data_IF_593844964843
#
_entry.id   IF_593844964843
#
_cell.length_a   1.000
_cell.length_b   1.000
_cell.length_c   1.000
_cell.angle_alpha   90.00
_cell.angle_beta   90.00
_cell.angle_gamma   90.00
#
_symmetry.space_group_name_H-M   'P 1'
#
loop_
_entity.id
_entity.type
_entity.pdbx_description
1 polymer ?
#
# COMPACT_ATOMS: atom_id res chain seq x y z
N UNK A 1 68.97 56.05 33.62
CA UNK A 1 67.49 56.29 33.86
C UNK A 1 66.58 55.77 32.72
N UNK A 2 65.79 54.86 33.56
CA UNK A 2 64.59 54.42 32.71
C UNK A 2 64.80 53.15 31.75
N UNK A 3 64.28 52.27 32.02
CA UNK A 3 64.45 50.64 30.94
C UNK A 3 63.16 50.98 30.30
N UNK A 4 63.41 50.74 29.20
CA UNK A 4 61.99 50.01 28.06
C UNK A 4 61.62 48.72 28.12
N UNK A 5 60.42 48.63 28.27
CA UNK A 5 59.98 46.80 28.51
C UNK A 5 59.88 46.22 26.90
N UNK A 6 60.50 45.24 26.70
CA UNK A 6 59.86 44.63 25.26
C UNK A 6 58.83 43.74 26.40
N UNK A 7 57.88 43.90 25.33
CA UNK A 7 56.20 42.94 25.63
C UNK A 7 56.49 41.79 24.16
N UNK A 8 57.16 40.89 24.63
CA UNK A 8 56.47 39.65 23.91
C UNK A 8 55.19 39.14 23.96
N UNK A 9 54.63 39.50 22.59
CA UNK A 9 52.94 38.49 22.51
C UNK A 9 53.11 37.32 22.42
N UNK A 10 52.59 36.19 23.54
CA UNK A 10 52.93 35.19 23.08
C UNK A 10 51.52 34.67 22.58
N UNK A 11 51.88 33.57 21.73
CA UNK A 11 50.78 33.31 20.30
C UNK A 11 49.97 32.02 20.99
N UNK A 12 48.99 32.09 21.17
CA UNK A 12 48.13 30.94 22.01
C UNK A 12 47.55 29.97 20.99
N UNK A 13 47.96 29.13 21.01
CA UNK A 13 47.43 27.79 19.76
C UNK A 13 46.19 27.30 20.68
N UNK A 14 45.27 27.52 20.00
CA UNK A 14 43.67 26.92 20.29
C UNK A 14 43.72 25.37 19.54
N UNK A 15 44.09 24.22 20.27
CA UNK A 15 43.38 22.76 20.41
C UNK A 15 42.19 23.06 20.08
N UNK A 16 41.90 22.39 18.57
CA UNK A 16 40.25 22.17 18.21
C UNK A 16 39.76 20.80 19.33
N UNK A 17 38.71 20.94 19.29
CA UNK A 17 37.79 19.88 20.10
C UNK A 17 37.99 18.30 18.86
N UNK A 18 38.22 17.40 19.99
CA UNK A 18 38.07 16.11 19.71
C UNK A 18 36.48 15.76 19.19
N UNK A 19 35.86 15.96 17.95
CA UNK A 19 34.56 15.21 17.60
C UNK A 19 34.53 13.73 18.26
N UNK A 20 33.73 13.26 19.26
CA UNK A 20 33.10 12.35 19.52
C UNK A 20 32.26 11.83 18.84
N UNK A 21 32.83 10.50 18.18
CA UNK A 21 31.64 10.10 17.12
C UNK A 21 31.11 9.10 17.63
N UNK A 22 29.35 9.54 17.46
CA UNK A 22 28.19 8.99 18.54
C UNK A 22 27.69 7.54 17.35
N UNK A 23 28.24 6.53 17.96
CA UNK A 23 27.19 5.11 17.52
C UNK A 23 25.96 5.36 16.93
N UNK A 24 26.40 4.20 15.90
CA UNK A 24 24.21 4.35 14.78
C UNK A 24 23.12 4.16 15.98
N UNK A 25 21.91 4.56 15.72
CA UNK A 25 20.96 4.56 16.88
C UNK A 25 20.35 2.62 16.62
N UNK A 26 20.36 2.22 17.02
CA UNK A 26 20.05 0.59 16.91
C UNK A 26 18.23 0.40 17.30
N UNK A 27 17.60 -0.10 16.67
CA UNK A 27 15.85 0.22 16.71
C UNK A 27 15.49 -0.54 17.58
N UNK A 28 15.67 -0.56 18.79
CA UNK A 28 14.59 -0.95 19.91
C UNK A 28 14.34 -2.58 19.52
N UNK A 29 14.47 -3.89 20.27
CA UNK A 29 13.63 -4.89 19.82
C UNK A 29 12.33 -4.61 20.68
N UNK A 30 11.18 -5.63 20.15
CA UNK A 30 10.02 -5.93 20.20
C UNK A 30 9.80 -7.00 21.70
N UNK A 31 8.89 -6.26 22.67
CA UNK A 31 8.83 -6.92 23.89
C UNK A 31 8.65 -8.63 23.66
N UNK A 32 8.90 -9.32 24.58
CA UNK A 32 8.75 -11.03 23.68
C UNK A 32 7.06 -10.91 24.43
N UNK A 33 7.14 -10.60 25.37
CA UNK A 33 5.52 -10.83 26.24
C UNK A 33 4.53 -10.58 26.16
N UNK A 34 4.58 -9.17 25.26
CA UNK A 34 2.93 -8.46 24.68
C UNK A 34 3.38 -8.73 22.99
N UNK A 35 4.53 -8.79 22.95
CA UNK A 35 4.59 -8.27 20.72
C UNK A 35 4.26 -7.21 20.56
N UNK A 36 3.83 -5.79 21.13
CA UNK A 36 3.26 -4.89 20.76
C UNK A 36 3.84 -4.30 20.74
N UNK A 37 5.14 -3.91 21.82
CA UNK A 37 5.75 -2.54 22.31
C UNK A 37 7.49 -2.88 22.19
N UNK A 38 7.77 -2.10 21.42
CA UNK A 38 9.18 -2.17 21.64
C UNK A 38 9.62 -1.57 23.12
N UNK A 39 10.80 -2.56 23.56
CA UNK A 39 11.51 -2.14 24.55
C UNK A 39 12.26 -0.78 25.13
N UNK A 40 12.26 -0.12 26.66
CA UNK A 40 12.85 0.53 26.34
C UNK A 40 14.72 0.34 26.73
N UNK A 41 15.40 1.44 26.21
CA UNK A 41 16.66 1.69 26.45
C UNK A 41 16.99 1.32 27.80
N UNK A 42 18.28 0.89 28.26
CA UNK A 42 19.12 0.84 29.48
C UNK A 42 19.45 2.41 29.79
N UNK A 43 20.28 2.76 30.74
CA UNK A 43 21.06 4.26 30.84
C UNK A 43 22.33 3.68 30.51
N UNK A 44 22.73 2.43 30.57
CA UNK A 44 24.17 1.89 29.67
C UNK A 44 23.42 1.88 28.16
N UNK A 45 24.43 2.45 27.39
CA UNK A 45 24.46 2.68 26.04
C UNK A 45 24.64 1.41 24.93
N UNK A 46 23.61 0.87 24.43
CA UNK A 46 23.32 -0.48 23.73
C UNK A 46 22.63 -1.28 24.52
N UNK A 47 22.53 -1.08 25.47
CA UNK A 47 21.21 -1.91 26.13
C UNK A 47 20.07 -1.64 26.26
N UNK A 48 19.09 -2.75 25.80
CA UNK A 48 17.44 -2.45 26.30
C UNK A 48 17.09 -3.35 27.65
N UNK A 49 15.90 -3.32 27.72
CA UNK A 49 15.20 -3.86 29.12
C UNK A 49 14.85 -5.12 28.42
N UNK A 50 14.27 -5.94 29.41
CA UNK A 50 14.58 -7.19 28.85
C UNK A 50 12.40 -7.62 28.11
N UNK A 51 11.55 -6.67 28.58
CA UNK A 51 10.22 -6.20 28.71
C UNK A 51 10.21 -4.96 28.34
N UNK A 52 8.71 -4.61 28.12
CA UNK A 52 8.25 -3.28 27.80
C UNK A 52 7.29 -2.44 28.91
N UNK A 53 7.47 -3.40 30.06
CA UNK A 53 6.83 -2.90 31.23
C UNK A 53 7.31 -3.82 32.63
N UNK A 54 7.07 -3.17 34.02
CA UNK A 54 7.03 -4.15 34.84
C UNK A 54 5.99 -5.54 35.17
N UNK A 55 4.88 -5.35 34.36
CA UNK A 55 3.74 -5.88 34.32
C UNK A 55 3.82 -7.08 33.27
N UNK A 56 4.79 -6.90 32.23
CA UNK A 56 5.51 -7.52 31.53
C UNK A 56 6.43 -8.65 32.03
N UNK A 57 7.22 -7.83 32.18
CA UNK A 57 8.10 -8.17 33.19
C UNK A 57 7.85 -9.76 34.70
N UNK A 58 7.03 -9.10 35.50
CA UNK A 58 6.12 -9.68 36.46
C UNK A 58 5.04 -10.96 36.01
N UNK A 59 4.67 -10.57 34.63
CA UNK A 59 4.10 -12.26 33.66
C UNK A 59 4.64 -13.40 33.64
N UNK A 60 5.99 -12.75 32.96
CA UNK A 60 7.21 -13.63 32.56
C UNK A 60 7.53 -14.53 34.30
N UNK A 61 8.18 -13.87 35.16
CA UNK A 61 8.69 -14.10 36.23
C UNK A 61 7.44 -15.00 37.32
N UNK A 62 6.48 -15.10 37.09
CA UNK A 62 4.84 -15.69 37.77
C UNK A 62 4.71 -17.42 37.13
N UNK A 63 5.86 -17.35 36.03
CA UNK A 63 5.66 -18.75 35.71
C UNK A 63 4.66 -19.94 35.03
N UNK A 64 3.20 -19.12 34.95
CA UNK A 64 2.29 -19.16 34.52
C UNK A 64 1.61 -19.18 33.00
N UNK A 65 2.12 -20.19 32.42
CA UNK A 65 1.68 -21.08 31.23
C UNK A 65 0.44 -21.69 31.27
N UNK A 66 0.23 -21.98 32.31
CA UNK A 66 -1.20 -22.67 32.90
C UNK A 66 -2.39 -21.36 33.24
N UNK A 67 -2.36 -20.08 32.79
CA UNK A 67 -3.21 -19.41 33.43
C UNK A 67 -3.78 -18.46 31.93
N UNK A 68 -3.31 -18.90 31.23
CA UNK A 68 -4.21 -19.09 29.64
C UNK A 68 -6.21 -19.79 29.53
N UNK A 69 -6.52 -19.19 28.54
CA UNK A 69 -7.88 -19.34 28.25
C UNK A 69 -7.67 -20.82 27.58
N UNK A 70 -8.16 -22.22 28.09
CA UNK A 70 -8.14 -23.79 28.00
C UNK A 70 -8.89 -23.34 26.46
N UNK A 71 -9.32 -22.32 25.70
CA UNK A 71 -10.23 -22.77 24.33
C UNK A 71 -9.02 -21.89 23.78
N UNK A 72 -9.36 -20.36 23.67
CA UNK A 72 -8.45 -19.75 22.53
C UNK A 72 -6.95 -19.56 22.74
N UNK A 73 -6.36 -20.13 24.00
CA UNK A 73 -5.11 -19.82 24.16
C UNK A 73 -4.30 -18.54 24.05
N UNK A 74 -4.97 -17.55 23.70
CA UNK A 74 -4.51 -16.06 23.40
C UNK A 74 -4.83 -15.30 24.88
N UNK A 75 -5.53 -15.13 25.84
CA UNK A 75 -5.73 -14.63 26.68
C UNK A 75 -6.01 -14.97 28.33
N UNK A 76 -5.59 -14.52 29.25
CA UNK A 76 -6.26 -15.24 30.91
C UNK A 76 -7.01 -15.42 30.97
N UNK A 77 -7.29 -16.47 32.11
CA UNK A 77 -8.54 -17.40 32.09
C UNK A 77 -9.30 -16.10 33.20
N UNK A 78 -10.57 -16.35 32.88
CA UNK A 78 -11.39 -14.92 33.79
C UNK A 78 -11.48 -15.44 35.51
N UNK A 79 -11.05 -13.98 36.64
CA UNK A 79 -11.39 -14.47 37.70
C UNK A 79 -12.53 -13.31 38.33
N UNK A 80 -13.10 -14.04 38.83
CA UNK A 80 -14.42 -13.09 39.22
C UNK A 80 -14.20 -12.67 40.55
N UNK A 81 -13.02 -12.61 41.33
CA UNK A 81 -12.96 -12.30 42.35
C UNK A 81 -12.51 -13.19 43.62
N UNK A 82 -13.72 -14.42 43.42
CA UNK A 82 -13.46 -15.53 44.38
C UNK A 82 -13.10 -16.77 43.92
N UNK A 83 -13.17 -17.09 42.10
CA UNK A 83 -12.20 -18.30 41.62
C UNK A 83 -12.17 -17.97 40.16
N UNK A 84 -11.13 -18.83 39.75
CA UNK A 84 -10.43 -18.43 38.77
C UNK A 84 -11.16 -19.70 37.34
N UNK A 85 -11.98 -18.91 36.78
CA UNK A 85 -12.60 -19.49 35.58
C UNK A 85 -11.43 -20.30 34.36
N UNK A 86 -11.71 -21.84 33.40
CA UNK A 86 -10.86 -22.51 32.85
C UNK A 86 -10.75 -21.43 31.25
N UNK A 87 -12.02 -20.65 30.99
CA UNK A 87 -11.88 -19.31 29.98
C UNK A 87 -11.54 -17.88 30.45
N UNK A 88 -11.04 -17.25 29.09
CA UNK A 88 -11.11 -15.91 29.22
C UNK A 88 -12.62 -15.16 29.59
N UNK A 89 -13.65 -15.92 29.18
CA UNK A 89 -14.80 -15.07 29.55
C UNK A 89 -16.03 -16.22 28.72
N UNK A 90 -16.82 -15.48 29.07
CA UNK A 90 -18.43 -16.65 28.83
C UNK A 90 -18.30 -16.87 27.35
N UNK A 91 -17.98 -16.23 26.46
CA UNK A 91 -17.62 -16.40 25.15
C UNK A 91 -17.01 -17.87 24.49
N UNK A 92 -15.68 -18.06 25.22
CA UNK A 92 -14.78 -19.13 25.04
C UNK A 92 -15.38 -20.03 25.63
N UNK A 93 -16.05 -20.00 26.98
CA UNK A 93 -16.85 -21.28 28.22
C UNK A 93 -17.92 -21.59 27.08
N UNK A 94 -18.78 -20.87 26.23
CA UNK A 94 -19.56 -21.63 25.51
C UNK A 94 -19.16 -22.21 24.08
N UNK A 95 -18.44 -21.91 23.64
CA UNK A 95 -17.74 -22.15 22.00
C UNK A 95 -17.22 -23.78 22.85
N UNK A 96 -16.21 -23.48 23.81
CA UNK A 96 -15.96 -25.15 24.03
C UNK A 96 -17.10 -26.17 24.52
N UNK A 97 -17.95 -25.81 25.34
CA UNK A 97 -19.44 -26.04 25.48
C UNK A 97 -20.05 -26.93 23.89
N UNK A 98 -20.08 -25.77 23.18
CA UNK A 98 -20.53 -26.46 21.89
C UNK A 98 -20.04 -27.64 21.19
N UNK A 99 -18.80 -27.16 21.01
CA UNK A 99 -17.56 -28.60 20.49
C UNK A 99 -17.18 -29.54 21.43
N UNK A 100 -17.49 -30.03 22.58
CA UNK A 100 -18.06 -30.75 23.04
C UNK A 100 -19.51 -31.72 22.62
N UNK A 101 -20.15 -31.25 22.32
CA UNK A 101 -21.85 -31.43 22.51
C UNK A 101 -21.81 -31.87 21.08
N UNK A 102 -20.59 -31.88 20.41
CA UNK A 102 -20.59 -32.45 18.92
C UNK A 102 -19.52 -33.47 18.36
N UNK A 103 -19.24 -33.93 19.49
CA UNK A 103 -18.53 -35.96 19.47
C UNK A 103 -19.56 -36.71 18.94
N UNK A 104 -19.58 -37.11 17.33
CA UNK A 104 -20.35 -38.72 17.38
C UNK A 104 -20.07 -40.50 18.28
N UNK A 105 -20.98 -41.04 18.12
CA UNK A 105 -20.71 -42.11 19.07
C UNK A 105 -20.60 -43.00 17.20
N UNK A 106 -19.70 -43.90 17.22
CA UNK A 106 -19.73 -44.65 16.10
C UNK A 106 -20.88 -45.23 14.62
N UNK A 107 -20.23 -45.18 13.17
CA UNK A 107 -21.03 -44.99 12.70
C UNK A 107 -21.87 -46.55 12.44
N UNK A 108 -22.88 -46.92 11.95
CA UNK A 108 -23.30 -47.54 10.59
C UNK A 108 -23.49 -46.79 9.18
N UNK A 109 -23.25 -47.54 7.95
CA UNK A 109 -23.56 -47.21 6.84
C UNK A 109 -25.14 -46.87 6.75
N UNK A 110 -25.91 -46.34 5.70
CA UNK A 110 -26.00 -46.73 4.79
C UNK A 110 -26.14 -45.48 3.52
N UNK A 111 -26.44 -45.94 2.43
CA UNK A 111 -26.26 -45.26 1.38
C UNK A 111 -28.06 -44.81 1.31
N UNK A 112 -28.48 -44.00 0.22
CA UNK A 112 -29.76 -44.04 -0.14
C UNK A 112 -30.86 -43.53 0.40
N UNK A 113 -31.26 -42.28 0.79
CA UNK A 113 -32.66 -41.56 -0.69
C UNK A 113 -32.74 -40.13 0.06
N UNK A 114 -32.71 -39.52 -1.24
CA UNK A 114 -34.15 -38.57 -1.95
C UNK A 114 -33.95 -36.70 -1.32
N UNK A 115 -33.43 -36.17 -2.35
CA UNK A 115 -33.51 -34.94 -2.76
C UNK A 115 -34.90 -34.44 -2.66
N UNK A 116 -35.35 -33.55 -2.35
CA UNK A 116 -36.21 -32.02 -2.43
C UNK A 116 -37.03 -31.69 -1.37
N UNK A 117 -36.49 -30.70 -0.40
CA UNK A 117 -36.80 -29.22 -0.40
C UNK A 117 -36.33 -28.44 0.27
N UNK A 118 -36.37 -27.49 -0.78
CA UNK A 118 -35.91 -26.03 -0.24
C UNK A 118 -34.16 -25.44 0.11
N UNK A 119 -33.34 -24.69 -1.14
CA UNK A 119 -32.36 -24.56 -0.79
C UNK A 119 -32.42 -22.89 -0.96
N UNK A 120 -33.64 -22.01 -0.26
CA UNK A 120 -33.90 -20.72 -0.21
C UNK A 120 -34.23 -20.53 1.56
N UNK A 121 -33.46 -21.40 2.17
CA UNK A 121 -33.53 -21.00 3.41
C UNK A 121 -32.11 -20.99 4.33
N UNK A 122 -31.32 -21.51 3.71
CA UNK A 122 -29.78 -21.17 4.14
C UNK A 122 -29.26 -20.35 3.91
N UNK A 123 -29.50 -19.48 3.00
CA UNK A 123 -28.53 -18.20 2.20
C UNK A 123 -29.20 -16.75 3.27
N UNK A 124 -30.15 -17.05 4.27
CA UNK A 124 -30.48 -15.99 5.15
C UNK A 124 -30.37 -15.80 6.27
N UNK A 125 -29.57 -17.46 7.03
CA UNK A 125 -29.03 -17.21 8.53
C UNK A 125 -27.54 -17.06 8.63
N UNK A 126 -27.10 -16.65 7.41
CA UNK A 126 -25.31 -16.36 7.62
C UNK A 126 -25.43 -14.80 7.04
N UNK A 127 -24.20 -14.12 7.36
CA UNK A 127 -23.50 -13.02 6.49
C UNK A 127 -23.56 -12.99 5.26
N UNK A 128 -23.75 -12.57 4.22
CA UNK A 128 -24.03 -12.22 3.33
C UNK A 128 -22.67 -11.91 2.48
N UNK A 129 -21.50 -11.51 3.50
CA UNK A 129 -19.73 -11.45 3.09
C UNK A 129 -19.52 -12.31 2.48
N UNK A 130 -18.97 -12.31 1.52
CA UNK A 130 -18.42 -13.69 0.82
C UNK A 130 -17.38 -14.45 1.39
N UNK A 131 -16.79 -13.72 2.56
CA UNK A 131 -15.70 -14.43 3.30
C UNK A 131 -15.96 -14.53 4.73
N UNK A 132 -17.35 -14.17 5.41
CA UNK A 132 -17.94 -14.13 6.28
C UNK A 132 -18.74 -15.40 6.98
N UNK A 133 -18.15 -16.19 7.63
CA UNK A 133 -19.18 -17.36 8.33
C UNK A 133 -20.10 -16.99 9.63
N UNK A 134 -19.98 -15.48 9.62
CA UNK A 134 -20.68 -15.85 10.85
C UNK A 134 -22.30 -15.17 10.79
N UNK A 135 -23.24 -15.79 11.78
CA UNK A 135 -24.75 -15.74 11.18
C UNK A 135 -24.82 -14.27 10.89
N UNK A 136 -26.17 -13.86 10.47
CA UNK A 136 -26.89 -12.79 10.31
C UNK A 136 -27.38 -12.44 11.84
N UNK A 137 -27.19 -11.01 11.69
CA UNK A 137 -27.90 -10.20 13.15
C UNK A 137 -29.61 -10.43 13.25
N UNK A 138 -29.76 -10.81 14.83
CA UNK A 138 -31.49 -10.89 14.65
C UNK A 138 -31.03 -9.33 15.92
N UNK A 139 -32.49 -8.55 15.68
CA UNK A 139 -32.27 -7.54 16.35
C UNK A 139 -33.77 -8.12 17.48
N UNK A 140 -33.73 -7.27 18.82
CA UNK A 140 -35.09 -7.58 19.53
C UNK A 140 -36.36 -8.04 19.40
N UNK A 141 -36.73 -7.46 18.22
CA UNK A 141 -38.03 -7.36 17.67
C UNK A 141 -38.10 -9.14 16.61
N UNK A 142 -36.71 -9.76 16.46
CA UNK A 142 -36.99 -10.74 15.88
C UNK A 142 -36.40 -10.84 14.06
N UNK A 143 -36.43 -9.12 14.14
CA UNK A 143 -36.21 -9.46 12.59
C UNK A 143 -34.64 -9.36 12.09
N UNK A 144 -34.47 -10.65 11.02
CA UNK A 144 -33.16 -10.85 11.15
C UNK A 144 -32.97 -10.38 9.53
N UNK A 145 -31.12 -9.66 9.60
CA UNK A 145 -30.42 -8.88 8.85
C UNK A 145 -29.68 -9.58 7.74
N UNK A 146 -29.54 -8.83 6.34
CA UNK A 146 -28.44 -9.75 5.57
C UNK A 146 -26.77 -10.08 6.20
N UNK A 147 -26.62 -9.08 7.48
CA UNK A 147 -25.25 -8.93 7.77
C UNK A 147 -24.82 -9.13 9.28
N UNK A 148 -24.26 -9.93 9.85
CA UNK A 148 -23.58 -9.70 11.53
C UNK A 148 -23.48 -8.60 12.00
N UNK A 149 -23.30 -8.92 13.44
CA UNK A 149 -23.40 -7.83 13.73
C UNK A 149 -22.02 -6.44 13.88
N UNK A 150 -21.06 -7.35 13.28
CA UNK A 150 -20.05 -6.69 12.89
C UNK A 150 -20.01 -5.87 11.36
N UNK A 151 -20.34 -6.89 10.48
CA UNK A 151 -21.03 -5.99 9.17
C UNK A 151 -21.90 -5.05 9.32
N UNK A 152 -23.01 -5.11 10.03
CA UNK A 152 -24.12 -4.08 10.71
C UNK A 152 -23.35 -3.09 10.99
N UNK A 153 -22.02 -3.11 11.44
CA UNK A 153 -21.53 -1.52 12.22
C UNK A 153 -21.07 -0.93 11.00
N UNK A 154 -20.35 -1.83 10.17
CA UNK A 154 -19.81 -1.14 8.80
C UNK A 154 -20.99 -0.48 7.92
N UNK A 155 -22.18 -0.68 8.02
CA UNK A 155 -22.70 -0.54 7.61
C UNK A 155 -24.27 0.62 8.44
N UNK A 156 -23.69 0.74 9.00
CA UNK A 156 -24.52 1.48 10.10
C UNK A 156 -24.07 3.16 10.22
N UNK A 157 -23.44 3.10 9.14
CA UNK A 157 -23.19 4.82 9.19
C UNK A 157 -23.90 4.95 7.45
N UNK A 158 -25.24 4.18 7.31
CA UNK A 158 -26.07 4.59 6.29
C UNK A 158 -27.20 4.77 6.80
N UNK A 159 -27.59 6.41 6.74
CA UNK A 159 -28.74 6.62 7.22
C UNK A 159 -30.15 5.45 7.71
N UNK A 160 -30.38 5.11 8.55
CA UNK A 160 -31.53 4.18 8.81
C UNK A 160 -32.67 4.79 7.67
N UNK A 161 -32.99 4.04 7.12
CA UNK A 161 -34.45 4.03 6.38
C UNK A 161 -33.90 5.17 4.78
N UNK A 162 -33.35 4.68 4.00
CA UNK A 162 -33.54 4.85 2.44
C UNK A 162 -33.60 3.35 1.45
N UNK A 163 -34.78 2.82 1.23
CA UNK A 163 -34.83 1.71 0.50
C UNK A 163 -33.81 2.63 -1.28
N UNK A 164 -32.38 1.98 -0.66
CA UNK A 164 -31.94 2.03 -2.17
C UNK A 164 -32.35 1.36 -3.49
N UNK A 165 -33.30 2.15 -4.24
CA UNK A 165 -33.46 0.86 -5.18
C UNK A 165 -32.36 0.86 -6.44
N UNK A 166 -32.28 -0.01 -7.06
CA UNK A 166 -31.21 -0.78 -7.49
C UNK A 166 -30.25 -0.03 -8.30
N UNK A 167 -30.89 0.88 -9.07
CA UNK A 167 -30.12 2.30 -9.88
C UNK A 167 -29.11 2.70 -8.97
N UNK A 168 -29.14 2.98 -8.04
CA UNK A 168 -28.46 3.84 -7.08
C UNK A 168 -27.38 2.85 -6.32
N UNK A 169 -27.88 1.32 -6.17
CA UNK A 169 -26.82 0.55 -5.34
C UNK A 169 -25.89 0.20 -6.73
N UNK A 170 -26.23 0.30 -8.32
CA UNK A 170 -25.66 0.05 -9.22
C UNK A 170 -24.37 1.03 -9.50
N UNK A 171 -25.17 2.77 -8.89
CA UNK A 171 -24.53 3.76 -8.85
C UNK A 171 -23.16 3.54 -8.23
N UNK A 172 -22.82 3.26 -6.68
CA UNK A 172 -22.30 3.22 -5.71
C UNK A 172 -21.34 2.33 -6.05
N UNK A 173 -21.66 0.97 -6.46
CA UNK A 173 -20.83 0.25 -7.22
C UNK A 173 -20.04 0.74 -8.06
N UNK A 174 -20.51 1.06 -9.31
CA UNK A 174 -19.50 1.72 -10.51
C UNK A 174 -18.70 3.13 -9.82
N UNK A 175 -18.86 3.67 -9.40
CA UNK A 175 -18.64 4.95 -8.98
C UNK A 175 -18.19 5.49 -7.67
N UNK A 176 -18.88 5.08 -6.53
CA UNK A 176 -18.62 5.04 -5.14
C UNK A 176 -17.58 4.96 -4.89
N UNK A 177 -16.85 4.78 -3.44
CA UNK A 177 -15.40 4.76 -2.62
C UNK A 177 -15.16 2.92 -3.12
N UNK A 178 -14.09 2.69 -3.84
CA UNK A 178 -13.60 1.91 -4.08
C UNK A 178 -13.32 0.63 -2.84
N UNK A 179 -13.49 1.09 -1.65
CA UNK A 179 -13.19 0.16 -0.51
C UNK A 179 -14.52 -0.28 0.11
N UNK A 180 -15.21 0.70 0.72
CA UNK A 180 -16.89 0.43 1.47
C UNK A 180 -17.24 0.48 0.65
N UNK A 181 -17.44 0.83 -0.89
CA UNK A 181 -19.05 0.60 -1.55
C UNK A 181 -20.18 1.22 -1.01
N UNK A 182 -20.09 2.02 0.13
CA UNK A 182 -21.06 2.45 0.68
C UNK A 182 -21.50 4.08 0.99
N UNK A 183 -20.38 4.81 0.11
CA UNK A 183 -20.06 6.18 0.22
C UNK A 183 -19.39 6.49 -1.14
N UNK A 184 -19.74 7.90 -1.49
CA UNK A 184 -19.04 8.63 -2.53
C UNK A 184 -17.61 8.79 -2.34
N UNK A 185 -17.02 8.82 -3.74
CA UNK A 185 -15.39 8.80 -3.54
C UNK A 185 -15.43 10.87 -3.25
N UNK A 186 -14.27 11.06 -2.62
CA UNK A 186 -13.72 12.53 -2.39
C UNK A 186 -13.53 12.82 -3.77
N UNK A 187 -13.56 14.23 -3.97
CA UNK A 187 -12.89 15.01 -5.48
C UNK A 187 -11.19 14.61 -5.88
N UNK A 188 -10.45 13.90 -4.47
CA UNK A 188 -9.79 13.88 -4.33
C UNK A 188 -8.55 12.57 -4.31
N UNK A 189 -9.72 11.70 -4.15
CA UNK A 189 -9.54 10.53 -3.89
C UNK A 189 -10.47 9.49 -4.64
N UNK A 190 -10.35 8.14 -4.75
CA UNK A 190 -11.08 7.05 -5.46
C UNK A 190 -12.06 6.53 -4.33
N UNK A 191 -11.26 6.97 -2.81
CA UNK A 191 -11.69 6.57 -1.49
C UNK A 191 -12.99 7.76 -0.95
N UNK A 192 -13.82 7.30 0.10
CA UNK A 192 -14.25 8.22 0.80
C UNK A 192 -13.18 8.44 1.88
N UNK A 193 -13.46 9.50 2.62
CA UNK A 193 -12.74 10.21 3.70
C UNK A 193 -12.64 9.03 4.71
N UNK A 194 -13.22 8.25 5.34
CA UNK A 194 -12.65 7.30 6.52
C UNK A 194 -11.96 6.14 5.71
N UNK A 195 -12.48 5.72 4.39
CA UNK A 195 -11.32 4.85 3.71
C UNK A 195 -10.25 5.00 3.38
N UNK A 196 -10.04 6.21 3.35
CA UNK A 196 -8.64 7.16 2.61
C UNK A 196 -7.70 7.04 4.14
N UNK A 197 -8.57 7.39 4.95
CA UNK A 197 -7.45 7.60 6.23
C UNK A 197 -7.15 6.54 7.18
N UNK A 198 -8.02 5.52 6.45
CA UNK A 198 -7.98 3.92 6.89
C UNK A 198 -6.46 3.26 6.37
N UNK A 199 -6.77 3.73 5.17
CA UNK A 199 -5.35 3.67 3.84
C UNK A 199 -4.05 4.09 4.09
N UNK A 200 -4.55 5.47 4.61
CA UNK A 200 -3.17 6.14 4.81
C UNK A 200 -2.67 5.67 6.03
N UNK A 201 -3.30 4.92 7.43
CA UNK A 201 -2.18 4.75 8.04
C UNK A 201 -1.76 3.54 8.27
N UNK A 202 -1.79 2.71 7.51
CA UNK A 202 -1.41 1.42 6.71
C UNK A 202 -0.19 1.91 5.50
N UNK A 203 -0.21 3.18 5.29
CA UNK A 203 0.43 3.23 3.76
C UNK A 203 2.28 3.07 4.22
N UNK A 204 2.69 3.02 3.17
CA UNK A 204 1.97 2.19 1.54
C UNK A 204 1.00 1.19 1.54
N UNK A 205 -0.12 1.39 1.12
CA UNK A 205 -1.16 0.43 0.95
C UNK A 205 -1.40 0.35 -0.29
N UNK A 206 -1.94 -0.98 -0.59
CA UNK A 206 -2.78 -1.22 -2.21
C UNK A 206 -3.70 -1.47 -1.66
N UNK A 207 -4.87 -0.54 -2.33
CA UNK A 207 -6.58 -0.87 -2.19
C UNK A 207 -7.04 -1.37 -3.86
N UNK A 208 -7.45 -2.27 -3.57
CA UNK A 208 -7.69 -3.26 -4.53
C UNK A 208 -8.85 -2.55 -5.57
N UNK A 209 -9.14 -2.23 -6.84
CA UNK A 209 -10.00 -1.58 -7.56
C UNK A 209 -10.82 -2.87 -8.16
N UNK A 210 -12.11 -2.68 -8.01
CA UNK A 210 -13.09 -3.54 -8.49
C UNK A 210 -13.45 -3.90 -9.82
N UNK A 211 -13.47 -4.59 -10.02
CA UNK A 211 -13.89 -4.81 -12.10
C UNK A 211 -14.97 -3.68 -12.63
N UNK A 212 -16.04 -4.01 -11.67
CA UNK A 212 -17.23 -3.39 -12.29
C UNK A 212 -16.97 -1.45 -11.65
N UNK A 213 -15.96 -1.23 -11.26
CA UNK A 213 -15.50 0.27 -11.13
C UNK A 213 -15.53 1.21 -12.14
N UNK A 214 -15.84 2.31 -12.07
CA UNK A 214 -15.09 3.05 -13.33
C UNK A 214 -13.74 3.24 -13.29
N UNK A 215 -13.06 3.33 -12.36
CA UNK A 215 -11.57 2.93 -12.57
C UNK A 215 -10.71 2.23 -12.78
N UNK A 216 -11.35 1.08 -12.55
CA UNK A 216 -10.72 -0.01 -12.90
C UNK A 216 -11.16 -0.24 -14.04
N UNK A 217 -12.38 0.03 -15.15
CA UNK A 217 -12.36 0.43 -16.73
C UNK A 217 -11.55 1.26 -17.19
N UNK A 218 -11.22 2.33 -16.94
CA UNK A 218 -10.76 3.38 -17.04
C UNK A 218 -8.97 2.99 -17.14
N UNK A 219 -8.85 2.63 -16.41
CA UNK A 219 -6.92 2.20 -16.44
C UNK A 219 -7.08 0.76 -17.39
N UNK A 220 -8.13 0.06 -17.35
CA UNK A 220 -8.00 -1.20 -18.01
C UNK A 220 -7.52 -0.47 -19.25
N UNK A 221 -9.34 0.15 -19.96
CA UNK A 221 -8.98 0.91 -21.22
C UNK A 221 -7.37 1.30 -21.46
N UNK A 222 -7.16 2.39 -20.55
CA UNK A 222 -5.25 2.96 -21.00
C UNK A 222 -4.90 2.00 -21.38
N UNK A 223 -4.71 0.73 -20.63
CA UNK A 223 -3.78 0.06 -20.64
C UNK A 223 -3.76 -0.80 -22.27
N UNK A 224 -5.09 -1.38 -22.72
CA UNK A 224 -5.27 -2.09 -24.10
C UNK A 224 -4.94 -0.37 -24.81
N UNK A 225 -5.81 0.32 -24.73
CA UNK A 225 -4.96 1.43 -25.76
C UNK A 225 -4.33 1.97 -26.20
N UNK A 226 -3.22 2.17 -25.31
CA UNK A 226 -1.60 2.02 -25.18
C UNK A 226 -0.66 1.06 -25.05
N UNK A 227 -1.46 -0.31 -25.68
CA UNK A 227 -0.87 -1.37 -26.14
C UNK A 227 -0.27 -1.47 -28.16
N UNK A 228 0.56 -0.80 -27.88
CA UNK A 228 0.87 -0.14 -29.23
C UNK A 228 1.79 -1.62 -30.34
N UNK A 229 2.50 -2.12 -29.12
CA UNK A 229 3.84 -3.17 -30.30
C UNK A 229 2.82 -3.87 -30.37
N UNK A 230 2.91 -4.68 -32.08
CA UNK A 230 2.30 -5.75 -32.92
C UNK A 230 2.49 -6.95 -32.01
N UNK A 231 2.07 -7.34 -31.01
CA UNK A 231 1.93 -8.20 -30.03
C UNK A 231 0.41 -8.22 -29.24
N UNK A 232 -0.03 -9.25 -29.27
CA UNK A 232 -1.22 -9.79 -28.34
C UNK A 232 -1.43 -8.92 -27.03
N UNK A 233 -2.02 -7.83 -27.04
CA UNK A 233 -2.69 -6.89 -25.82
C UNK A 233 -3.34 -8.09 -24.71
N UNK A 234 -2.23 -8.61 -23.12
CA UNK A 234 -2.62 -9.57 -22.54
C UNK A 234 -3.56 -9.38 -21.97
N UNK A 235 -4.37 -9.79 -21.04
CA UNK A 235 -5.43 -9.34 -20.10
C UNK A 235 -4.96 -8.58 -18.77
N UNK A 236 -5.90 -7.71 -18.33
CA UNK A 236 -5.76 -7.08 -17.18
C UNK A 236 -6.32 -8.43 -15.73
N UNK A 237 -5.20 -8.05 -14.85
CA UNK A 237 -6.57 -9.32 -14.05
C UNK A 237 -6.38 -8.39 -12.78
N UNK A 238 -6.11 -8.17 -12.51
CA UNK A 238 -6.18 -6.95 -11.24
C UNK A 238 -5.81 -5.49 -11.35
N UNK A 239 -6.43 -4.40 -10.72
CA UNK A 239 -5.97 -3.11 -10.73
C UNK A 239 -6.10 -2.94 -9.23
N UNK A 240 -4.80 -2.07 -8.41
CA UNK A 240 -4.49 -1.55 -7.53
C UNK A 240 -4.62 0.15 -7.12
N UNK A 241 -5.40 0.63 -6.38
CA UNK A 241 -5.03 2.11 -6.15
C UNK A 241 -3.75 1.85 -5.31
N UNK A 242 -2.48 2.90 -5.37
CA UNK A 242 -1.84 3.04 -4.64
C UNK A 242 -1.64 4.30 -3.61
N UNK A 243 -1.83 3.93 -2.42
CA UNK A 243 -1.88 5.26 -1.32
C UNK A 243 -0.29 5.07 -0.80
N UNK A 244 0.32 6.39 -0.73
CA UNK A 244 1.42 6.31 -0.23
C UNK A 244 1.28 7.06 1.09
N UNK A 245 2.64 7.47 1.65
CA UNK A 245 2.88 8.19 3.18
C UNK A 245 2.11 9.96 2.72
N UNK A 246 1.99 10.24 3.67
CA UNK A 246 1.50 11.75 3.54
C UNK A 246 2.90 12.42 3.55
N UNK A 247 3.93 11.92 4.03
CA UNK A 247 4.87 12.72 3.57
C UNK A 247 5.69 13.13 1.95
N UNK A 248 5.39 11.52 1.21
CA UNK A 248 5.56 11.48 0.28
C UNK A 248 4.89 12.47 -0.64
N UNK A 249 3.75 12.12 -0.37
CA UNK A 249 2.57 13.01 -0.92
C UNK A 249 2.38 14.16 -1.12
N UNK A 250 2.64 15.05 0.42
CA UNK A 250 3.09 16.12 0.51
C UNK A 250 4.33 16.85 -0.47
N UNK A 251 5.40 16.25 -0.53
CA UNK A 251 6.50 16.32 -1.13
C UNK A 251 6.09 16.64 -2.85
N UNK A 252 5.41 15.69 -3.68
CA UNK A 252 4.94 15.89 -4.56
C UNK A 252 4.19 16.62 -4.89
N UNK A 253 2.80 17.07 -4.39
CA UNK A 253 1.97 18.02 -4.17
C UNK A 253 2.67 19.68 -4.38
N UNK A 254 3.95 20.01 -3.41
CA UNK A 254 4.44 21.11 -3.36
C UNK A 254 5.08 20.84 -4.92
N UNK A 255 5.53 20.15 -4.97
CA UNK A 255 6.26 19.94 -6.64
C UNK A 255 5.35 20.34 -7.85
N UNK A 256 4.61 20.06 -7.77
CA UNK A 256 3.07 19.78 -8.23
C UNK A 256 2.42 21.44 -8.66
N UNK A 257 2.49 22.18 -7.53
CA UNK A 257 1.78 23.37 -7.28
C UNK A 257 2.83 24.58 -7.94
N UNK A 258 4.22 23.84 -7.55
CA UNK A 258 5.23 24.66 -7.84
C UNK A 258 5.35 25.21 -9.39
N UNK A 259 5.19 23.65 -9.89
CA UNK A 259 5.45 23.69 -11.88
C UNK A 259 3.81 24.41 -11.81
N UNK A 260 3.01 24.16 -11.33
CA UNK A 260 1.57 25.04 -11.72
C UNK A 260 1.90 27.11 -11.94
N UNK A 261 2.60 27.04 -10.87
CA UNK A 261 2.65 28.59 -10.22
C UNK A 261 3.89 29.07 -11.58
N UNK A 262 4.54 28.37 -12.28
CA UNK A 262 5.71 28.77 -12.67
C UNK A 262 4.81 28.71 -14.02
N UNK A 263 4.15 27.85 -14.71
CA UNK A 263 3.15 27.29 -16.35
C UNK A 263 2.25 27.85 -16.25
N UNK A 264 1.21 28.26 -15.20
CA UNK A 264 -0.09 28.33 -15.05
C UNK A 264 -1.04 27.56 -16.25
N UNK A 265 -0.90 26.09 -16.04
CA UNK A 265 -1.22 24.86 -16.78
C UNK A 265 -2.94 24.73 -17.20
N UNK A 266 -3.57 25.00 -15.66
CA UNK A 266 -4.78 24.84 -15.68
C UNK A 266 -5.40 26.02 -16.25
N UNK A 267 -5.01 27.29 -16.66
CA UNK A 267 -5.49 28.21 -17.21
C UNK A 267 -5.56 27.84 -18.69
N UNK A 268 -4.34 26.83 -19.44
CA UNK A 268 -4.19 27.23 -20.19
C UNK A 268 -5.81 25.56 -20.93
N UNK A 269 -5.87 25.08 -19.82
CA UNK A 269 -6.95 24.05 -19.88
C UNK A 269 -6.32 22.83 -19.81
N UNK A 270 -5.44 22.68 -19.38
CA UNK A 270 -4.82 21.41 -18.85
C UNK A 270 -4.86 21.21 -17.73
N UNK A 271 -4.36 19.62 -16.69
CA UNK A 271 -4.36 19.97 -15.33
C UNK A 271 -3.53 20.29 -14.75
N UNK A 272 -3.69 20.49 -13.45
CA UNK A 272 -2.36 21.16 -13.04
C UNK A 272 -1.03 20.31 -12.95
N UNK A 273 0.00 21.56 -13.09
CA UNK A 273 1.36 20.69 -13.52
C UNK A 273 1.71 20.53 -14.60
N UNK A 274 0.51 20.21 -15.66
CA UNK A 274 0.39 19.61 -17.02
C UNK A 274 0.35 18.09 -16.51
N UNK A 275 -0.02 17.26 -15.02
CA UNK A 275 -0.08 15.75 -14.62
C UNK A 275 -0.22 15.34 -15.62
N UNK A 276 0.27 14.22 -16.13
CA UNK A 276 -0.20 13.26 -16.89
C UNK A 276 0.28 11.36 -16.53
N UNK A 277 -1.05 11.02 -16.69
CA UNK A 277 -0.79 9.27 -16.42
C UNK A 277 0.15 8.75 -17.29
N UNK A 278 1.30 7.90 -16.58
CA UNK A 278 2.38 7.42 -17.43
C UNK A 278 2.66 6.00 -17.14
N UNK A 279 2.69 4.83 -18.02
CA UNK A 279 3.34 3.63 -17.65
C UNK A 279 4.85 3.30 -17.17
N UNK A 280 5.67 2.82 -16.37
CA UNK A 280 6.79 2.27 -15.51
C UNK A 280 6.65 0.73 -15.55
N UNK A 281 7.69 0.06 -16.60
CA UNK A 281 7.55 -1.43 -16.11
C UNK A 281 9.16 -1.31 -15.06
N UNK A 282 8.80 -2.73 -14.00
CA UNK A 282 9.99 -2.46 -13.38
C UNK A 282 10.42 -3.71 -13.20
N UNK A 283 11.66 -4.14 -12.14
CA UNK A 283 11.45 -5.64 -11.27
C UNK A 283 10.81 -6.23 -10.43
N UNK A 284 10.17 -7.14 -10.41
CA UNK A 284 9.15 -7.83 -9.33
C UNK A 284 10.17 -9.10 -8.91
N UNK A 285 10.53 -9.10 -7.48
CA UNK A 285 11.11 -10.12 -7.07
C UNK A 285 10.52 -10.45 -5.72
N UNK A 286 8.77 -10.66 -5.72
CA UNK A 286 7.85 -11.55 -5.04
C UNK A 286 6.70 -11.10 -5.79
N UNK A 287 5.39 -11.92 -5.36
CA UNK A 287 4.07 -12.31 -5.66
C UNK A 287 3.57 -10.81 -5.61
N UNK A 288 3.60 -9.44 -5.26
CA UNK A 288 2.77 -8.32 -4.54
C UNK A 288 2.12 -8.11 -6.11
N UNK A 289 0.67 -7.94 -5.85
CA UNK A 289 -0.56 -8.05 -6.28
C UNK A 289 -0.92 -9.28 -7.19
N UNK A 290 -0.38 -10.67 -7.20
CA UNK A 290 -1.23 -12.13 -7.61
C UNK A 290 -1.75 -11.97 -6.42
N UNK A 291 -2.81 -13.19 -7.00
CA UNK A 291 -4.14 -13.54 -5.99
C UNK A 291 -3.79 -13.52 -4.87
N UNK A 292 -4.43 -13.28 -3.97
CA UNK A 292 -4.00 -13.24 -2.01
C UNK A 292 -2.63 -12.66 -1.77
N UNK A 293 -1.78 -12.16 -2.67
CA UNK A 293 -0.10 -11.47 -2.58
C UNK A 293 -0.43 -10.08 -2.59
N UNK A 294 -1.04 -9.00 -1.45
CA UNK A 294 -0.84 -7.82 -1.46
C UNK A 294 0.09 -7.09 -0.42
N UNK A 295 1.30 -8.00 0.54
CA UNK A 295 1.64 -7.78 1.25
C UNK A 295 3.23 -7.29 0.73
N UNK A 296 3.55 -5.99 0.65
CA UNK A 296 4.65 -5.47 0.24
C UNK A 296 6.43 -6.66 0.81
N UNK A 297 7.02 -7.15 -0.13
CA UNK A 297 8.30 -7.51 1.12
C UNK A 297 9.81 -7.11 0.86
N UNK A 298 10.60 -7.06 1.92
CA UNK A 298 11.05 -6.18 2.54
C UNK A 298 12.59 -6.16 1.24
N UNK A 299 12.75 -7.00 0.58
CA UNK A 299 13.68 -7.32 -0.42
C UNK A 299 14.07 -5.51 -1.21
N UNK A 300 15.68 -5.63 -1.03
CA UNK A 300 15.96 -4.33 -1.54
C UNK A 300 16.40 -4.38 -3.10
N UNK A 301 16.37 -5.76 -3.55
CA UNK A 301 16.32 -5.75 -4.93
C UNK A 301 14.73 -6.10 -5.52
N UNK A 302 13.60 -5.92 -4.58
CA UNK A 302 12.59 -5.83 -5.30
C UNK A 302 12.40 -4.47 -5.82
N UNK A 303 12.39 -3.65 -6.98
CA UNK A 303 12.38 -2.51 -7.18
C UNK A 303 10.77 -1.78 -7.39
N UNK A 304 9.62 -3.37 -7.48
CA UNK A 304 8.38 -2.33 -7.92
C UNK A 304 7.83 -2.13 -6.38
N UNK A 305 8.53 -2.91 -5.35
CA UNK A 305 7.84 -2.82 -3.96
C UNK A 305 8.22 -1.40 -3.45
N UNK A 306 9.64 -1.21 -3.65
CA UNK A 306 10.77 0.16 -3.46
C UNK A 306 9.53 1.20 -3.99
N UNK A 307 10.18 1.12 -4.78
CA UNK A 307 9.42 2.40 -5.71
C UNK A 307 7.94 2.52 -5.02
N UNK A 308 7.16 1.68 -4.99
CA UNK A 308 5.60 2.31 -4.10
C UNK A 308 5.78 2.38 -3.33
N UNK A 309 6.63 1.77 -1.99
CA UNK A 309 6.85 2.02 -0.67
C UNK A 309 7.87 3.70 -0.69
N UNK A 310 8.72 4.07 -1.33
CA UNK A 310 9.21 5.43 -1.14
C UNK A 310 9.43 6.28 -2.55
N UNK A 311 8.28 5.70 -3.69
CA UNK A 311 8.46 6.59 -4.36
C UNK A 311 10.08 6.58 -5.47
N UNK A 312 9.90 7.20 -6.85
CA UNK A 312 11.28 6.77 -7.82
C UNK A 312 12.09 7.75 -6.73
N UNK A 313 13.57 7.21 -7.22
CA UNK A 313 14.70 7.79 -6.90
C UNK A 313 15.92 8.00 -7.79
N UNK A 314 16.15 9.00 -8.45
CA UNK A 314 16.86 8.88 -9.44
C UNK A 314 18.36 8.27 -9.17
N UNK A 315 18.70 8.32 -7.71
CA UNK A 315 20.14 7.43 -7.19
C UNK A 315 20.30 5.65 -7.78
N UNK A 316 18.82 5.28 -8.48
CA UNK A 316 18.62 3.60 -8.74
C UNK A 316 18.83 4.26 -10.30
N UNK A 317 18.83 5.15 -10.46
CA UNK A 317 18.85 5.70 -12.94
C UNK A 317 19.98 4.30 -12.95
N UNK A 318 20.03 3.93 -14.14
CA UNK A 318 20.78 2.81 -14.36
C UNK A 318 21.36 1.23 -13.74
N UNK A 319 20.55 0.96 -12.55
CA UNK A 319 20.28 -0.14 -12.05
C UNK A 319 20.08 -1.27 -12.64
N UNK A 320 19.83 -1.52 -14.22
CA UNK A 320 19.17 -2.26 -14.51
C UNK A 320 20.16 -2.46 -16.31
N UNK A 321 20.39 -1.38 -16.71
CA UNK A 321 20.40 -1.09 -18.05
C UNK A 321 21.83 -0.36 -18.28
N UNK A 322 22.78 0.44 -17.41
CA UNK A 322 23.79 0.98 -17.43
C UNK A 322 23.76 2.57 -18.19
N UNK A 323 22.75 2.75 -18.84
CA UNK A 323 22.39 3.55 -19.49
C UNK A 323 20.94 4.00 -19.98
N UNK A 324 20.70 5.49 -20.60
CA UNK A 324 19.52 5.68 -21.04
C UNK A 324 19.76 6.92 -21.92
N UNK A 325 18.71 6.51 -23.03
CA UNK A 325 18.36 7.39 -24.33
C UNK A 325 18.94 8.98 -23.78
N UNK A 326 18.31 9.65 -22.41
CA UNK A 326 17.91 11.21 -22.44
C UNK A 326 18.87 11.24 -21.00
N UNK A 327 20.64 10.21 -20.81
CA UNK A 327 21.07 10.66 -19.23
C UNK A 327 20.02 10.12 -18.11
N UNK A 328 20.54 10.52 -16.82
CA UNK A 328 20.15 10.33 -15.58
C UNK A 328 18.70 11.04 -15.00
N UNK A 329 17.44 10.21 -15.91
CA UNK A 329 16.61 10.88 -15.58
C UNK A 329 15.31 9.67 -14.91
N UNK A 330 14.12 9.55 -14.47
CA UNK A 330 13.05 9.01 -14.36
C UNK A 330 12.40 8.30 -15.84
N UNK A 331 12.51 7.72 -16.17
CA UNK A 331 11.54 7.25 -17.93
C UNK A 331 10.24 6.94 -17.45
N UNK A 332 9.19 7.15 -18.54
CA UNK A 332 7.81 6.64 -18.01
C UNK A 332 7.61 6.52 -19.65
N UNK A 333 6.12 5.49 -19.91
CA UNK A 333 5.92 6.06 -21.34
C UNK A 333 4.29 6.12 -21.35
N UNK A 334 3.77 6.57 -22.47
CA UNK A 334 2.15 7.02 -22.77
C UNK A 334 2.22 5.45 -23.13
N UNK A 335 3.11 4.32 -23.62
CA UNK A 335 2.68 3.20 -24.45
C UNK A 335 3.20 1.96 -23.42
N UNK A 336 2.20 1.32 -22.90
CA UNK A 336 1.94 0.33 -21.97
C UNK A 336 2.63 -0.87 -22.47
N UNK A 337 2.71 -1.36 -23.60
CA UNK A 337 3.66 -2.46 -24.15
C UNK A 337 5.23 -2.46 -24.02
N UNK A 338 5.04 -0.56 -24.62
CA UNK A 338 7.30 -0.54 -24.39
C UNK A 338 7.54 -0.33 -23.19
N UNK A 339 5.99 0.30 -21.63
CA UNK A 339 7.11 -0.19 -20.31
C UNK A 339 6.83 -1.68 -20.25
N UNK A 340 5.93 -2.85 -20.56
CA UNK A 340 6.32 -3.92 -20.36
C UNK A 340 7.47 -4.78 -20.97
N UNK A 341 8.49 -3.88 -21.75
CA UNK A 341 9.49 -4.98 -21.89
C UNK A 341 10.64 -4.67 -20.53
N UNK A 342 10.13 -3.71 -19.92
CA UNK A 342 10.66 -3.50 -18.45
C UNK A 342 10.71 -4.03 -17.42
N UNK A 343 9.18 -4.80 -17.68
CA UNK A 343 8.68 -5.76 -16.49
C UNK A 343 9.17 -6.80 -16.37
N UNK A 344 9.56 -6.96 -15.44
CA UNK A 344 10.40 -8.60 -14.99
C UNK A 344 10.47 -9.22 -13.65
N UNK A 345 9.68 -10.14 -13.73
CA UNK A 345 9.71 -11.44 -12.84
C UNK A 345 10.97 -11.85 -12.62
N UNK A 346 11.42 -11.49 -10.77
CA UNK A 346 13.52 -12.03 -10.79
C UNK A 346 12.86 -13.32 -9.94
N UNK A 347 13.37 -14.25 -9.86
CA UNK A 347 13.33 -15.05 -9.00
C UNK A 347 11.65 -15.82 -8.20
N UNK A 348 11.32 -15.15 -8.62
CA UNK A 348 9.58 -15.84 -8.65
C UNK A 348 8.78 -16.38 -10.15
N UNK A 349 8.33 -17.21 -9.80
CA UNK A 349 7.52 -18.30 -10.78
C UNK A 349 5.87 -17.52 -10.58
N UNK A 350 5.54 -16.69 -11.70
CA UNK A 350 4.24 -15.75 -11.78
C UNK A 350 3.71 -15.79 -12.97
N UNK A 351 2.63 -16.54 -13.55
CA UNK A 351 1.89 -15.85 -14.80
C UNK A 351 1.54 -14.59 -14.79
N UNK A 352 1.81 -14.07 -13.92
CA UNK A 352 1.22 -12.36 -14.23
C UNK A 352 2.83 -11.31 -13.99
N UNK A 353 2.20 -10.12 -14.78
CA UNK A 353 3.62 -9.70 -14.64
C UNK A 353 2.75 -8.13 -14.22
N UNK A 354 3.63 -7.16 -13.58
CA UNK A 354 3.43 -5.86 -13.27
C UNK A 354 3.95 -4.29 -14.11
N UNK A 355 2.88 -3.29 -14.27
CA UNK A 355 2.92 -2.34 -14.62
C UNK A 355 2.63 -1.08 -13.49
N UNK A 356 3.60 -0.10 -13.06
CA UNK A 356 2.48 1.29 -12.90
C UNK A 356 2.13 2.14 -13.48
N UNK A 357 0.98 2.55 -13.21
CA UNK A 357 0.29 3.74 -13.89
C UNK A 357 0.64 5.05 -12.86
N UNK A 358 1.87 5.58 -13.22
CA UNK A 358 2.19 6.89 -12.27
C UNK A 358 1.55 8.39 -12.87
N UNK A 359 1.30 8.64 -12.08
CA UNK A 359 1.20 10.09 -12.19
C UNK A 359 2.51 11.05 -12.11
N UNK A 360 2.33 11.97 -13.53
CA UNK A 360 3.87 12.71 -13.57
C UNK A 360 3.43 14.60 -14.13
N UNK A 361 4.48 14.86 -13.84
CA UNK A 361 4.07 16.59 -13.51
C UNK A 361 5.35 16.59 -15.24
N UNK A 362 5.06 17.05 -16.20
CA UNK A 362 5.41 16.90 -17.28
C UNK A 362 5.39 18.67 -17.25
N UNK A 363 4.89 19.48 -16.95
CA UNK A 363 5.24 20.85 -16.92
C UNK A 363 5.60 21.06 -18.35
N UNK A 364 6.49 22.00 -18.61
CA UNK A 364 6.77 22.51 -19.88
C UNK A 364 7.90 21.38 -20.27
N UNK A 365 7.15 20.68 -21.38
CA UNK A 365 8.04 19.30 -21.86
C UNK A 365 9.07 19.66 -23.25
N UNK A 366 10.09 19.40 -23.19
CA UNK A 366 11.12 19.92 -24.32
C UNK A 366 10.96 18.26 -25.09
N UNK A 367 10.69 18.70 -26.02
CA UNK A 367 10.34 17.70 -27.59
C UNK A 367 11.90 17.45 -27.83
N UNK A 368 12.62 15.92 -28.01
CA UNK A 368 14.15 15.74 -28.46
C UNK A 368 13.27 14.77 -29.45
N UNK A 369 14.17 14.18 -30.37
CA UNK A 369 14.08 13.31 -31.17
C UNK A 369 15.09 12.17 -31.75
N UNK A 370 16.37 13.04 -30.74
CA UNK A 370 17.45 12.02 -31.06
C UNK A 370 18.08 12.30 -29.33
N UNK A 371 18.68 11.06 -29.36
CA UNK A 371 19.28 10.97 -27.90
C UNK A 371 20.55 12.18 -27.71
N UNK A 372 20.30 12.01 -26.47
CA UNK A 372 21.21 13.18 -25.60
C UNK A 372 21.56 12.06 -24.05
N UNK A 373 22.46 11.58 -24.30
CA UNK A 373 22.95 10.39 -23.21
C UNK A 373 23.26 11.27 -21.82
N UNK A 374 23.40 12.53 -22.31
CA UNK A 374 24.95 13.15 -21.45
C UNK A 374 23.93 14.55 -20.32
N UNK A 375 22.57 13.85 -20.67
CA UNK A 375 21.87 15.26 -19.71
C UNK A 375 21.45 14.20 -17.93
N UNK A 376 21.79 15.42 -17.27
CA UNK A 376 21.22 15.01 -15.69
C UNK A 376 19.64 15.71 -15.01
N UNK A 377 19.31 17.03 -15.61
CA UNK A 377 18.55 18.00 -15.70
C UNK A 377 17.64 18.74 -17.19
N UNK A 378 16.83 18.42 -16.76
CA UNK A 378 15.65 18.78 -18.04
C UNK A 378 16.46 19.93 -19.05
N UNK A 379 16.55 20.25 -19.94
CA UNK A 379 17.34 21.79 -20.49
C UNK A 379 16.67 23.44 -19.96
N UNK A 380 17.29 23.87 -19.99
CA UNK A 380 16.89 25.21 -19.44
C UNK A 380 15.36 25.78 -19.74
N UNK A 381 14.52 26.13 -19.23
CA UNK A 381 13.06 26.41 -19.00
C UNK A 381 12.49 25.46 -19.49
N UNK A 382 12.85 24.08 -19.08
CA UNK A 382 11.93 22.62 -19.63
C UNK A 382 11.82 22.28 -17.93
N UNK A 383 10.92 21.71 -17.97
CA UNK A 383 10.91 20.69 -16.60
C UNK A 383 10.68 18.57 -16.73
N UNK A 384 11.26 18.63 -18.12
CA UNK A 384 10.69 17.17 -18.85
C UNK A 384 11.53 17.56 -19.93
N UNK A 385 11.81 16.01 -20.50
CA UNK A 385 11.86 15.79 -22.19
C UNK A 385 10.78 14.82 -22.44
N UNK A 386 10.24 15.27 -23.43
CA UNK A 386 9.34 14.00 -24.12
C UNK A 386 10.54 13.87 -25.60
N UNK A 387 10.19 12.83 -25.69
CA UNK A 387 11.24 12.03 -26.61
C UNK A 387 10.06 11.22 -27.81
N UNK A 388 10.00 12.24 -29.03
CA UNK A 388 9.38 12.04 -30.27
C UNK A 388 9.76 10.39 -30.61
N UNK A 389 8.76 10.14 -31.20
CA UNK A 389 8.74 9.17 -32.50
C UNK A 389 8.87 10.09 -33.86
N UNK A 390 9.53 10.17 -34.76
CA UNK A 390 9.89 11.24 -36.48
C UNK A 390 10.22 10.33 -36.90
N UNK A 391 10.26 10.72 -38.31
CA UNK A 391 10.92 10.04 -39.86
C UNK A 391 12.15 10.32 -39.53
N UNK A 392 13.20 9.64 -39.36
CA UNK A 392 14.71 9.91 -38.79
C UNK A 392 15.17 9.69 -37.82
N UNK A 393 14.11 10.22 -36.64
CA UNK A 393 14.28 10.19 -35.42
C UNK A 393 14.80 8.50 -34.67
N UNK A 394 15.76 8.94 -33.71
CA UNK A 394 16.20 7.64 -33.22
C UNK A 394 15.11 7.01 -32.02
N UNK A 395 14.46 7.21 -31.90
CA UNK A 395 13.54 6.30 -31.25
C UNK A 395 12.18 5.77 -31.66
N UNK A 396 11.85 4.25 -31.31
CA UNK A 396 10.88 3.62 -31.79
C UNK A 396 9.53 3.51 -31.32
N UNK A 397 9.33 4.35 -30.13
CA UNK A 397 8.41 4.25 -29.03
C UNK A 397 8.30 5.71 -28.59
N UNK A 398 7.77 6.62 -27.34
CA UNK A 398 7.58 7.50 -26.91
C UNK A 398 8.25 7.28 -25.69
N UNK A 399 8.57 8.23 -24.90
CA UNK A 399 9.11 8.50 -23.61
C UNK A 399 9.02 9.86 -23.07
N UNK A 400 8.52 9.99 -21.76
CA UNK A 400 8.88 11.08 -20.95
C UNK A 400 10.07 10.47 -20.29
N UNK A 401 10.85 11.72 -19.74
CA UNK A 401 11.65 11.62 -18.80
C UNK A 401 11.49 13.13 -18.13
N UNK A 402 11.82 12.88 -16.83
CA UNK A 402 11.85 13.27 -15.77
C UNK A 402 13.01 13.55 -14.73
N UNK A 403 13.81 14.85 -14.88
CA UNK A 403 14.93 14.36 -13.58
C UNK A 403 14.93 15.40 -11.81
N UNK A 404 13.89 14.92 -11.66
CA UNK A 404 13.22 15.08 -10.24
C UNK A 404 12.61 14.01 -9.54
N UNK A 405 12.82 13.78 -8.16
CA UNK A 405 12.28 12.66 -7.48
C UNK A 405 10.18 12.71 -7.12
N UNK A 406 10.48 14.35 -6.94
CA UNK A 406 9.09 14.50 -6.80
C UNK A 406 8.52 14.87 -7.96
N UNK A 407 8.70 14.93 -8.89
CA UNK A 407 8.01 15.06 -10.41
C UNK A 407 6.87 13.62 -10.83
N UNK A 408 7.57 12.40 -10.08
CA UNK A 408 6.58 11.22 -10.60
C UNK A 408 6.13 10.58 -9.24
N UNK A 409 5.15 9.82 -8.92
CA UNK A 409 4.56 8.97 -7.75
C UNK A 409 3.73 7.84 -8.67
N UNK A 410 3.51 6.64 -8.05
CA UNK A 410 2.79 5.32 -8.39
C UNK A 410 1.56 5.93 -8.04
N UNK A 411 0.66 5.77 -8.89
CA UNK A 411 -0.83 5.78 -8.92
C UNK A 411 -1.58 4.19 -8.55
N UNK A 412 -1.08 3.42 -9.78
CA UNK A 412 -1.82 2.35 -9.62
C UNK A 412 -1.24 1.19 -9.80
N UNK A 413 -1.14 0.36 -9.18
CA UNK A 413 -0.39 -0.68 -9.65
C UNK A 413 -1.51 -1.91 -10.62
N UNK A 414 -1.13 -2.36 -11.77
CA UNK A 414 -1.86 -3.22 -12.66
C UNK A 414 -1.34 -4.54 -12.92
N UNK A 415 -1.57 -5.57 -12.57
CA UNK A 415 -1.17 -6.71 -12.63
C UNK A 415 -2.25 -7.45 -13.95
N UNK A 416 -1.45 -7.74 -14.79
CA UNK A 416 -2.00 -8.69 -16.34
C UNK A 416 -1.05 -9.96 -16.73
N UNK A 417 -2.08 -10.93 -17.43
CA UNK A 417 -1.12 -11.91 -17.83
C UNK A 417 -0.15 -11.58 -18.36
N UNK A 418 1.34 -12.59 -18.18
CA UNK A 418 2.22 -12.48 -19.27
C UNK A 418 2.42 -12.61 -20.51
N UNK A 419 2.58 -11.98 -21.31
CA UNK A 419 2.15 -12.00 -23.00
C UNK A 419 3.08 -13.22 -23.28
#
# INVERSE_FOLDING_TARGET
MLNRLFSRKKTVVRRSPKVLETAPAVDPPICPNCNIRPVAAKPTAGEFFDFCSKGCATNVKKGNLNSLCEYCKQRPKFKDGTRVHPYCGRRCARSAAADSANLPPNPPNLADSLSVLSQTVASSLFCQDPDCVLPAFMDTNGTQSNYCVLHKKQVSFLPTSVQMNDQSVSRFREQGCISCRAAPSTDKSVLCQPCHDDALSRAPALVRVPEDHKNYKGVQKQFTQTWRHKTTCPEVKAVYKIVVSEASMTQYQQYLDSVEVAGNYVAMGKSRGNENRRWHGTKRKCRLGDSGNETFCADAECALCNIIRTSFDLKFFKAATGWGRFGRGIYTSSTSSKSNDYSKNLGVSSDWKALLLNKVVVGNGKKLTQDDTTLTEPPPGYNSVLAEVVPGGALNYDELVVYNNEAVRPSYLVMYKSP
#
